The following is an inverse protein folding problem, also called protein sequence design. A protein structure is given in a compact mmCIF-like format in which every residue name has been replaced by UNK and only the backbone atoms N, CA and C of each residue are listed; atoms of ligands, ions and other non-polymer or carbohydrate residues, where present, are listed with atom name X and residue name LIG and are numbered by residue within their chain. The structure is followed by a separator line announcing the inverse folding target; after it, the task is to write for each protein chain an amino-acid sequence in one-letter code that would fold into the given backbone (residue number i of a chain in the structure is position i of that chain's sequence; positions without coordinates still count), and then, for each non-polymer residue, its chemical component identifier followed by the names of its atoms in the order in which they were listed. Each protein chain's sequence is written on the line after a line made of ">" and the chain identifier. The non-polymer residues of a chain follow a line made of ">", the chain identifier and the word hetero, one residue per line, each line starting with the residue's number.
data_IF_676621561110
#
_entry.id   IF_676621561110
#
_cell.length_a   1.000
_cell.length_b   1.000
_cell.length_c   1.000
_cell.angle_alpha   90.00
_cell.angle_beta   90.00
_cell.angle_gamma   90.00
#
_symmetry.space_group_name_H-M   'P 1'
#
loop_
_entity.id
_entity.type
_entity.pdbx_description
1 polymer ?
#
# COMPACT_ATOMS: atom_id res chain seq x y z
N UNK A 1 -16.14 -0.06 19.62
CA UNK A 1 -15.84 0.25 18.57
C UNK A 1 -15.73 1.23 18.35
N UNK A 2 -16.20 2.83 18.61
CA UNK A 2 -16.51 3.81 18.98
C UNK A 2 -14.94 4.09 19.40
N UNK A 3 -14.44 4.05 20.59
CA UNK A 3 -13.00 3.87 20.97
C UNK A 3 -11.83 3.91 19.77
N UNK A 4 -11.97 3.29 19.46
CA UNK A 4 -10.83 2.57 17.65
C UNK A 4 -11.30 4.00 16.98
N UNK A 5 -12.29 4.15 16.42
CA UNK A 5 -12.40 5.46 15.70
C UNK A 5 -12.22 6.60 15.87
N UNK A 6 -12.29 6.79 17.30
CA UNK A 6 -11.81 8.15 18.27
C UNK A 6 -10.27 7.80 18.60
N UNK A 7 -10.34 7.29 18.11
CA UNK A 7 -7.91 6.59 18.26
C UNK A 7 -7.32 7.07 16.49
N UNK A 8 -8.11 6.41 15.79
CA UNK A 8 -7.74 6.13 14.40
C UNK A 8 -7.63 7.64 13.58
N UNK A 9 -9.27 8.08 13.83
CA UNK A 9 -9.38 9.50 13.52
C UNK A 9 -7.81 10.50 13.79
N UNK A 10 -7.63 10.79 15.01
CA UNK A 10 -6.50 11.65 15.11
C UNK A 10 -5.23 11.05 14.91
N UNK A 11 -5.01 9.89 14.71
CA UNK A 11 -3.43 9.47 13.95
C UNK A 11 -3.50 9.65 12.50
N UNK A 12 -4.40 9.55 12.00
CA UNK A 12 -4.36 9.30 10.39
C UNK A 12 -4.22 10.75 10.18
N UNK A 13 -5.23 11.88 10.82
CA UNK A 13 -4.68 13.27 10.91
C UNK A 13 -3.33 13.67 11.21
N UNK A 14 -2.78 13.14 12.30
CA UNK A 14 -1.94 13.44 12.36
C UNK A 14 -0.84 13.19 11.38
N UNK A 15 -0.51 11.95 10.84
CA UNK A 15 0.38 11.67 10.08
C UNK A 15 0.28 11.98 8.46
N UNK A 16 -0.62 12.45 8.36
CA UNK A 16 -1.46 13.61 7.07
C UNK A 16 -1.07 14.79 7.28
N UNK A 17 -0.87 15.22 8.08
CA UNK A 17 -0.68 16.67 8.35
C UNK A 17 1.57 16.48 8.68
N UNK A 18 1.45 15.70 9.03
CA UNK A 18 3.12 15.83 9.67
C UNK A 18 3.99 15.19 8.45
N UNK A 19 3.49 15.62 6.98
CA UNK A 19 3.98 14.85 6.11
C UNK A 19 4.11 13.86 5.69
N UNK A 20 3.57 12.70 5.84
CA UNK A 20 4.15 11.21 5.16
C UNK A 20 3.47 11.24 4.31
N UNK A 21 4.25 10.14 3.47
CA UNK A 21 4.17 10.44 1.91
C UNK A 21 2.60 8.88 2.19
N UNK A 22 2.88 7.90 3.08
CA UNK A 22 2.24 6.41 2.62
C UNK A 22 1.56 6.40 4.44
N UNK A 23 0.32 6.17 4.21
CA UNK A 23 -0.40 5.83 5.40
C UNK A 23 -0.62 4.46 5.44
N UNK A 24 -0.80 3.24 6.10
CA UNK A 24 -0.77 2.07 6.11
C UNK A 24 -1.67 1.76 7.86
N UNK A 25 -3.17 1.65 6.94
CA UNK A 25 -3.92 0.88 8.21
C UNK A 25 -4.48 -0.34 7.69
N UNK A 26 -3.25 -1.12 8.37
CA UNK A 26 -3.52 -2.89 8.24
C UNK A 26 -4.58 -3.18 9.21
N UNK A 27 -5.48 -2.56 8.68
CA UNK A 27 -6.22 -2.95 10.08
C UNK A 27 -8.13 -2.81 9.26
N UNK A 28 -9.53 -3.32 10.09
CA UNK A 28 -10.83 -3.15 9.67
C UNK A 28 -11.84 -2.73 10.72
N UNK A 29 -12.20 -1.53 10.81
CA UNK A 29 -12.98 -1.95 11.55
C UNK A 29 -14.73 -1.54 11.40
N UNK A 30 -15.81 -2.20 11.68
CA UNK A 30 -17.04 -1.51 11.47
C UNK A 30 -17.84 0.17 11.77
N UNK A 31 -18.18 0.77 11.20
CA UNK A 31 -18.48 2.45 11.07
C UNK A 31 -19.63 1.86 12.65
N UNK A 32 -19.47 3.00 13.39
CA UNK A 32 -20.47 3.10 13.98
C UNK A 32 -21.95 2.87 13.53
N UNK A 33 -22.66 2.38 13.78
CA UNK A 33 -24.43 2.32 13.28
C UNK A 33 -24.81 3.71 13.15
N UNK A 34 -25.45 3.78 12.08
CA UNK A 34 -26.15 5.17 11.25
C UNK A 34 -27.42 5.03 12.27
N UNK A 35 -27.64 6.07 12.98
CA UNK A 35 -28.89 6.17 14.09
C UNK A 35 -28.77 5.52 15.31
N UNK A 36 -27.80 6.00 16.18
CA UNK A 36 -29.02 5.73 17.71
C UNK A 36 -27.93 6.90 18.99
N UNK A 37 -27.06 7.87 17.96
CA UNK A 37 -26.59 9.14 19.24
C UNK A 37 -26.03 9.96 18.48
N UNK A 38 -25.80 11.27 19.03
CA UNK A 38 -25.52 12.52 18.43
C UNK A 38 -23.51 12.10 18.43
N UNK A 39 -23.11 11.33 19.50
CA UNK A 39 -21.81 10.71 19.36
C UNK A 39 -21.31 10.22 18.42
N UNK A 40 -22.34 9.46 17.52
CA UNK A 40 -21.49 8.70 16.42
C UNK A 40 -21.58 8.90 15.00
N UNK A 41 -22.68 9.88 15.19
CA UNK A 41 -22.57 10.75 13.77
C UNK A 41 -21.55 12.18 14.12
N UNK A 42 -20.85 11.95 15.26
CA UNK A 42 -19.85 13.21 15.08
C UNK A 42 -18.43 12.19 15.09
N UNK A 43 -18.81 11.06 15.33
CA UNK A 43 -17.11 9.98 14.96
C UNK A 43 -17.25 10.17 13.74
N UNK A 44 -18.35 9.61 13.18
CA UNK A 44 -18.53 9.35 11.58
C UNK A 44 -18.23 10.00 11.15
N UNK A 45 -18.16 11.71 11.07
CA UNK A 45 -18.05 12.61 10.59
C UNK A 45 -16.18 13.06 10.41
N UNK A 46 -15.80 12.97 11.78
CA UNK A 46 -13.99 12.93 12.24
C UNK A 46 -13.44 12.31 11.61
N UNK A 47 -13.98 10.94 10.86
CA UNK A 47 -13.16 10.12 10.77
C UNK A 47 -12.92 9.98 8.92
N UNK A 48 -14.24 10.35 8.61
CA UNK A 48 -14.24 10.49 6.94
C UNK A 48 -13.33 12.01 6.90
N UNK A 49 -13.08 13.10 7.77
CA UNK A 49 -12.41 14.22 7.46
C UNK A 49 -10.63 13.90 7.89
N UNK A 50 -11.17 13.27 8.56
CA UNK A 50 -9.06 12.77 8.68
C UNK A 50 -8.69 12.04 7.59
N UNK A 51 -10.01 11.01 6.48
CA UNK A 51 -9.38 10.37 5.78
C UNK A 51 -9.23 11.62 4.67
N UNK A 52 -10.21 12.35 4.35
CA UNK A 52 -10.35 13.28 3.33
C UNK A 52 -8.82 14.21 3.51
N UNK A 53 -8.72 14.98 4.60
CA UNK A 53 -7.23 15.24 4.89
C UNK A 53 -6.03 14.53 4.46
N UNK A 54 -5.85 13.19 4.72
CA UNK A 54 -4.94 12.46 3.87
C UNK A 54 -4.81 12.69 2.44
N UNK A 55 -6.47 12.62 2.04
CA UNK A 55 -6.60 12.91 0.28
C UNK A 55 -6.13 13.81 -0.03
N UNK A 56 -6.31 15.32 0.25
CA UNK A 56 -5.72 16.54 0.50
C UNK A 56 -4.37 16.96 0.06
N UNK A 57 -3.86 16.04 0.77
CA UNK A 57 -2.37 16.31 1.17
C UNK A 57 -1.65 15.44 0.25
N UNK A 58 -2.37 14.74 -0.87
CA UNK A 58 -1.73 13.67 -1.92
C UNK A 58 -0.75 12.79 -1.12
N UNK A 59 -1.55 11.73 0.36
CA UNK A 59 -0.90 11.16 0.98
C UNK A 59 -1.60 9.62 0.38
N UNK A 60 -0.75 8.71 0.08
CA UNK A 60 -1.64 7.31 -0.62
C UNK A 60 -2.10 6.70 1.01
N UNK A 61 -3.29 6.21 1.20
CA UNK A 61 -4.09 5.56 2.14
C UNK A 61 -4.50 3.90 1.45
N UNK A 62 -3.44 3.37 2.07
CA UNK A 62 -3.85 1.82 2.07
C UNK A 62 -4.29 0.89 3.04
N UNK A 63 -5.64 0.44 3.03
CA UNK A 63 -6.33 -0.11 3.59
C UNK A 63 -6.48 -1.39 3.44
N UNK A 64 -6.66 -2.50 4.72
CA UNK A 64 -7.13 -4.11 4.57
C UNK A 64 -8.19 -3.97 3.97
N UNK A 65 -8.64 -5.19 3.33
CA UNK A 65 -10.01 -5.73 2.76
C UNK A 65 -10.34 -6.22 4.42
N UNK A 66 -11.66 -6.77 4.63
CA UNK A 66 -12.30 -7.66 5.38
C UNK A 66 -12.09 -9.03 5.47
N UNK A 67 -11.32 -9.80 6.46
CA UNK A 67 -11.16 -11.15 6.77
C UNK A 67 -12.39 -11.78 6.65
N UNK A 68 -13.84 -10.80 6.88
CA UNK A 68 -14.74 -11.82 7.69
C UNK A 68 -15.76 -12.56 6.03
N UNK A 69 -15.21 -12.37 5.06
CA UNK A 69 -15.83 -13.08 4.18
C UNK A 69 -16.48 -12.54 2.77
N UNK A 70 -17.18 -12.89 2.41
CA UNK A 70 -17.93 -12.48 1.06
C UNK A 70 -19.13 -11.13 0.89
N UNK A 71 -19.19 -10.82 2.00
CA UNK A 71 -20.25 -10.08 2.76
C UNK A 71 -19.81 -8.65 2.31
N UNK A 72 -20.67 -7.65 1.50
CA UNK A 72 -20.15 -6.65 1.06
C UNK A 72 -19.27 -5.67 2.03
N UNK A 73 -18.38 -5.12 2.06
CA UNK A 73 -17.34 -4.97 3.24
C UNK A 73 -17.84 -3.13 3.17
N UNK A 74 -18.27 -2.85 4.25
CA UNK A 74 -18.96 -1.50 4.49
C UNK A 74 -17.06 -1.00 5.50
N UNK A 75 -16.40 -1.74 5.87
CA UNK A 75 -15.65 -1.52 6.98
C UNK A 75 -14.49 -0.17 6.93
N UNK A 76 -14.35 0.51 7.77
CA UNK A 76 -13.45 1.75 7.90
C UNK A 76 -11.94 0.43 7.50
N UNK A 77 -11.10 1.52 7.07
CA UNK A 77 -10.95 3.13 6.71
C UNK A 77 -11.75 2.85 5.21
N UNK A 78 -12.09 2.08 4.36
CA UNK A 78 -12.55 2.43 3.07
C UNK A 78 -13.40 2.47 2.69
N UNK A 79 -14.37 2.83 3.65
CA UNK A 79 -15.69 3.05 3.61
C UNK A 79 -15.97 4.52 3.93
N UNK A 80 -15.10 4.99 4.03
CA UNK A 80 -14.65 6.12 4.69
C UNK A 80 -14.54 7.31 3.44
N UNK A 81 -13.81 6.67 2.57
CA UNK A 81 -13.48 7.31 1.27
C UNK A 81 -13.43 6.45 -0.35
N UNK A 82 -13.94 5.96 -0.40
CA UNK A 82 -13.59 4.62 -1.60
C UNK A 82 -13.06 4.63 -2.69
N UNK A 83 -13.26 6.22 -3.53
CA UNK A 83 -12.53 6.51 -4.58
C UNK A 83 -10.95 7.07 -4.24
N UNK A 84 -10.45 7.02 -2.93
CA UNK A 84 -9.21 7.55 -2.50
C UNK A 84 -8.43 6.75 -1.96
N UNK A 85 -9.16 5.26 -0.85
CA UNK A 85 -8.01 4.58 -0.72
C UNK A 85 -7.83 3.53 -1.36
N UNK A 86 -6.54 2.76 -0.79
CA UNK A 86 -6.46 1.50 -1.84
C UNK A 86 -6.89 0.53 -0.95
N UNK A 87 -8.13 -0.45 -1.13
CA UNK A 87 -8.17 -1.85 -0.64
C UNK A 87 -7.44 -3.34 -1.03
N UNK A 88 -6.39 -3.67 -0.07
CA UNK A 88 -5.68 -4.65 -0.39
C UNK A 88 -5.83 -6.01 -0.04
N UNK A 89 -6.36 -6.79 -0.52
CA UNK A 89 -6.93 -8.35 -0.04
C UNK A 89 -5.84 -9.35 -0.36
N UNK A 90 -5.64 -10.06 0.67
CA UNK A 90 -4.79 -11.27 0.92
C UNK A 90 -5.15 -12.25 -0.32
N UNK A 91 -4.40 -12.86 -0.60
CA UNK A 91 -4.12 -13.91 -2.17
C UNK A 91 -2.69 -14.87 -1.40
N UNK A 92 -3.44 -15.96 -1.70
CA UNK A 92 -2.34 -17.66 -1.82
C UNK A 92 -0.94 -16.99 -2.40
N UNK A 93 -0.24 -17.84 -2.55
CA UNK A 93 0.96 -17.97 -3.17
C UNK A 93 0.65 -17.99 -4.96
N UNK A 94 -0.50 -19.08 -4.97
CA UNK A 94 -0.91 -18.78 -6.63
C UNK A 94 -1.52 -17.79 -7.07
N UNK A 95 -1.32 -16.57 -6.01
CA UNK A 95 -2.12 -15.89 -6.91
C UNK A 95 -3.69 -15.56 -7.15
N UNK A 96 -4.11 -16.70 -6.33
CA UNK A 96 -5.77 -16.41 -6.11
C UNK A 96 -5.94 -16.08 -4.91
N UNK A 97 -7.18 -15.47 -4.35
CA UNK A 97 -7.45 -14.50 -3.57
C UNK A 97 -7.98 -15.39 -2.70
N UNK A 98 -7.41 -15.12 -1.07
CA UNK A 98 -7.89 -16.06 -0.12
C UNK A 98 -9.15 -16.22 -0.06
N UNK A 99 -9.86 -17.13 0.37
CA UNK A 99 -11.42 -17.65 0.66
C UNK A 99 -12.32 -16.59 1.48
N UNK A 100 -11.85 -15.97 2.65
CA UNK A 100 -11.98 -14.97 3.21
C UNK A 100 -12.32 -13.43 3.28
N UNK A 101 -12.02 -13.59 1.68
CA UNK A 101 -11.78 -12.45 1.33
C UNK A 101 -12.55 -12.25 0.18
N UNK A 102 -13.27 -10.93 -0.09
CA UNK A 102 -14.25 -10.61 -1.10
C UNK A 102 -13.56 -9.66 -2.01
N UNK A 103 -13.00 -10.52 -3.20
CA UNK A 103 -12.43 -9.92 -4.26
C UNK A 103 -12.63 -9.47 -5.17
N UNK A 104 -13.93 -8.88 -5.11
CA UNK A 104 -14.82 -8.12 -5.84
C UNK A 104 -14.51 -6.68 -5.15
N UNK A 105 -14.14 -6.46 -4.69
CA UNK A 105 -14.53 -5.23 -3.57
C UNK A 105 -12.79 -4.63 -3.09
N UNK A 106 -11.55 -5.03 -3.57
CA UNK A 106 -10.55 -4.39 -3.81
C UNK A 106 -10.14 -4.29 -4.88
N UNK A 107 -8.93 -3.14 -4.52
CA UNK A 107 -8.14 -2.64 -5.60
C UNK A 107 -7.20 -3.57 -6.18
N UNK A 108 -6.78 -4.07 -5.08
CA UNK A 108 -5.91 -5.17 -5.84
C UNK A 108 -4.91 -6.60 -4.13
N UNK A 109 -4.51 -7.37 -4.56
CA UNK A 109 -3.98 -8.28 -3.80
C UNK A 109 -2.71 -8.58 -3.84
N UNK A 110 -2.15 -9.01 -2.67
CA UNK A 110 -0.76 -9.25 -2.53
C UNK A 110 -0.74 -10.88 -1.70
N UNK A 111 0.30 -11.69 -1.68
CA UNK A 111 0.19 -12.48 -0.12
C UNK A 111 -0.03 -12.26 0.92
N UNK A 112 -1.17 -13.10 1.45
CA UNK A 112 -1.17 -12.61 2.13
C UNK A 112 -2.09 -13.70 3.21
N UNK A 113 -2.31 -14.97 2.47
CA UNK A 113 -2.45 -16.22 2.87
C UNK A 113 -1.23 -17.48 2.75
N UNK A 114 -1.03 -17.83 3.98
CA UNK A 114 0.17 -18.45 4.70
C UNK A 114 1.33 -17.93 4.40
N UNK A 115 1.61 -16.97 4.87
CA UNK A 115 2.81 -16.27 4.88
C UNK A 115 4.11 -16.87 6.04
N UNK A 116 5.02 -17.03 5.64
CA UNK A 116 5.65 -17.24 6.63
C UNK A 116 6.23 -16.36 6.99
N UNK A 117 6.79 -15.66 8.51
CA UNK A 117 7.16 -14.84 8.86
C UNK A 117 8.49 -14.78 9.59
N UNK A 118 9.42 -14.62 9.69
CA UNK A 118 10.68 -14.64 10.21
C UNK A 118 10.12 -13.90 11.59
N UNK A 119 10.14 -15.30 12.31
CA UNK A 119 10.29 -14.93 14.23
C UNK A 119 11.25 -14.17 14.62
N UNK A 120 11.12 -12.40 14.47
CA UNK A 120 12.04 -11.83 14.83
C UNK A 120 12.46 -11.84 16.48
N UNK A 121 12.13 -12.49 17.31
CA UNK A 121 11.87 -12.58 18.76
C UNK A 121 13.49 -13.62 18.56
N UNK A 122 14.52 -12.58 19.16
CA UNK A 122 15.80 -13.45 19.50
C UNK A 122 15.42 -13.84 20.64
N UNK A 123 15.34 -14.82 21.07
CA UNK A 123 16.36 -15.45 21.95
C UNK A 123 16.01 -17.71 21.78
N UNK A 124 17.84 -17.94 21.60
CA UNK A 124 17.61 -18.91 21.38
C UNK A 124 17.11 -20.17 21.28
N UNK A 125 17.67 -21.22 20.40
CA UNK A 125 18.80 -22.88 20.16
C UNK A 125 16.95 -23.63 19.56
N UNK A 126 15.73 -23.02 19.25
CA UNK A 126 14.90 -24.08 18.73
C UNK A 126 14.83 -23.70 17.39
N UNK A 127 14.94 -24.19 16.69
CA UNK A 127 14.09 -24.13 15.62
C UNK A 127 12.74 -24.65 15.31
N UNK A 128 11.83 -23.40 15.50
CA UNK A 128 10.30 -23.01 15.93
C UNK A 128 10.27 -23.21 14.36
N UNK A 129 9.19 -23.85 14.04
CA UNK A 129 8.47 -23.92 12.67
C UNK A 129 8.41 -22.21 12.26
N UNK A 130 7.86 -21.31 11.10
CA UNK A 130 7.76 -20.25 10.90
C UNK A 130 6.41 -19.76 11.43
N UNK A 131 5.72 -18.85 12.06
CA UNK A 131 4.60 -19.14 12.35
C UNK A 131 4.06 -18.31 11.04
N UNK A 132 3.21 -19.40 10.77
CA UNK A 132 2.21 -18.76 9.12
C UNK A 132 1.41 -18.51 10.17
N UNK A 133 1.35 -16.66 9.53
CA UNK A 133 0.46 -15.55 9.10
C UNK A 133 -0.27 -15.78 7.69
N UNK A 134 -1.81 -15.11 8.38
CA UNK A 134 -2.72 -14.77 7.17
C UNK A 134 -3.54 -13.55 7.88
N UNK A 135 -3.74 -12.92 6.63
CA UNK A 135 -4.67 -11.81 7.01
C UNK A 135 -4.67 -10.63 5.85
N UNK A 136 -5.43 -9.74 5.56
CA UNK A 136 -5.39 -9.42 3.95
C UNK A 136 -4.60 -8.05 5.07
N UNK A 137 -4.15 -7.90 6.46
CA UNK A 137 -3.51 -7.15 7.01
C UNK A 137 -2.05 -7.17 6.51
N UNK A 138 -1.66 -8.19 6.34
CA UNK A 138 -0.32 -9.02 5.73
C UNK A 138 0.04 -8.51 4.75
N UNK A 139 -1.25 -8.63 3.62
CA UNK A 139 -1.07 -7.99 2.43
C UNK A 139 -1.00 -6.65 2.40
N UNK A 140 -1.86 -5.49 2.95
CA UNK A 140 -1.77 -4.25 2.68
C UNK A 140 -0.12 -4.08 3.39
N UNK A 141 0.52 -4.50 4.51
CA UNK A 141 1.78 -4.00 4.96
C UNK A 141 2.50 -4.11 3.57
N UNK A 142 2.44 -5.78 3.47
CA UNK A 142 3.57 -5.51 2.25
C UNK A 142 3.39 -4.40 0.47
N UNK A 143 1.79 -4.20 0.50
CA UNK A 143 1.43 -3.05 -0.24
C UNK A 143 2.20 -1.67 -0.15
N UNK A 144 2.31 -1.37 1.31
CA UNK A 144 2.70 -0.40 1.50
C UNK A 144 3.97 -0.19 1.09
N UNK A 145 4.68 -1.30 1.45
CA UNK A 145 6.05 -1.51 1.41
C UNK A 145 6.80 -1.28 -0.29
N UNK A 146 5.86 -2.19 -1.66
CA UNK A 146 6.08 -1.73 -2.10
C UNK A 146 5.55 -0.30 -3.26
N UNK A 147 4.67 0.45 -2.71
CA UNK A 147 4.15 1.63 -2.97
C UNK A 147 5.48 2.56 -2.72
N UNK A 148 6.00 2.21 -1.60
CA UNK A 148 7.23 2.96 -0.72
C UNK A 148 8.52 2.71 -1.81
N UNK A 149 8.52 1.44 -2.07
CA UNK A 149 9.67 1.21 -3.36
C UNK A 149 9.44 1.88 -4.40
N UNK A 150 8.58 1.67 -4.89
CA UNK A 150 8.02 2.93 -6.10
C UNK A 150 8.54 4.22 -5.54
N UNK A 151 7.85 4.92 -5.21
CA UNK A 151 8.62 6.23 -4.80
C UNK A 151 9.46 6.87 -4.39
N UNK A 152 10.06 5.78 -3.78
CA UNK A 152 12.04 5.72 -3.84
C UNK A 152 12.90 5.62 -4.63
N UNK A 153 12.40 4.95 -5.75
CA UNK A 153 12.64 4.70 -6.95
C UNK A 153 13.24 5.76 -7.70
N UNK A 154 11.87 6.53 -7.73
CA UNK A 154 11.86 7.37 -8.33
C UNK A 154 12.42 9.11 -8.22
N UNK A 155 12.50 8.96 -6.66
CA UNK A 155 13.34 9.69 -6.03
C UNK A 155 14.74 9.74 -5.84
N UNK A 156 15.25 8.85 -5.64
CA UNK A 156 16.72 8.19 -6.25
C UNK A 156 16.93 8.43 -7.74
N UNK A 157 15.78 7.78 -8.74
CA UNK A 157 16.28 8.54 -10.34
C UNK A 157 16.13 10.16 -10.22
N UNK A 158 15.92 10.67 -9.92
CA UNK A 158 15.90 12.21 -9.86
C UNK A 158 17.32 12.81 -9.19
N UNK A 159 17.87 12.17 -8.08
CA UNK A 159 19.65 12.41 -7.81
C UNK A 159 20.60 11.54 -9.01
N UNK A 160 20.22 10.81 -9.28
CA UNK A 160 20.76 10.19 -10.21
C UNK A 160 20.72 11.05 -11.92
N UNK A 161 19.77 11.42 -12.28
CA UNK A 161 19.57 12.31 -13.84
C UNK A 161 20.17 13.67 -13.42
N UNK A 162 20.09 14.25 -11.89
CA UNK A 162 20.40 15.23 -11.99
C UNK A 162 21.84 15.51 -11.46
N UNK A 163 22.65 14.37 -11.63
CA UNK A 163 24.25 14.33 -11.42
C UNK A 163 25.26 15.39 -11.56
N UNK A 164 25.76 16.82 -11.21
CA UNK A 164 26.29 17.51 -11.67
C UNK A 164 27.53 17.73 -12.68
N UNK A 165 27.73 16.37 -12.98
CA UNK A 165 28.68 16.12 -13.92
C UNK A 165 28.17 15.46 -15.13
N UNK A 166 26.79 14.79 -15.20
CA UNK A 166 26.78 14.28 -16.02
C UNK A 166 24.84 14.45 -16.53
N UNK A 167 24.38 15.52 -16.25
CA UNK A 167 22.75 16.05 -15.80
C UNK A 167 22.07 15.02 -17.58
N UNK A 168 21.10 14.88 -17.01
CA UNK A 168 19.74 14.25 -18.24
C UNK A 168 19.14 14.58 -18.31
N UNK A 169 18.09 15.18 -17.44
CA UNK A 169 16.72 15.60 -17.15
C UNK A 169 15.64 14.69 -17.49
N UNK A 170 15.82 13.42 -17.33
CA UNK A 170 14.88 12.43 -18.21
C UNK A 170 13.46 12.23 -16.63
N UNK A 171 14.07 12.57 -15.65
CA UNK A 171 13.19 12.39 -14.40
C UNK A 171 13.62 13.93 -13.71
N UNK A 172 12.41 14.12 -13.07
CA UNK A 172 12.18 15.70 -12.64
C UNK A 172 11.17 15.74 -11.14
N UNK A 173 11.78 16.47 -10.23
CA UNK A 173 10.87 16.61 -9.38
C UNK A 173 9.27 16.48 -9.05
N UNK A 174 8.99 17.08 -10.38
CA UNK A 174 7.48 17.13 -10.41
C UNK A 174 6.37 15.55 -10.57
N UNK A 175 7.92 14.67 -11.22
CA UNK A 175 7.40 13.30 -11.45
C UNK A 175 7.04 12.46 -9.79
N UNK A 176 7.97 13.06 -8.60
CA UNK A 176 8.10 12.67 -7.54
C UNK A 176 6.55 12.97 -6.71
N UNK A 177 6.42 14.48 -7.14
CA UNK A 177 4.34 14.69 -6.95
C UNK A 177 3.47 13.91 -7.67
N UNK A 178 3.62 13.55 -8.76
CA UNK A 178 2.81 12.87 -9.55
C UNK A 178 2.71 11.95 -8.82
N UNK A 179 3.19 10.60 -8.81
CA UNK A 179 3.51 9.32 -8.00
C UNK A 179 2.83 9.38 -6.94
N UNK A 180 2.72 10.42 -6.41
CA UNK A 180 1.95 10.36 -4.78
C UNK A 180 0.41 10.28 -5.19
N UNK A 181 -0.10 10.84 -6.38
CA UNK A 181 -1.55 10.84 -6.51
C UNK A 181 -2.05 9.53 -6.76
N UNK A 182 -3.54 8.77 -6.10
CA UNK A 182 -3.72 7.90 -5.90
C UNK A 182 -3.42 7.10 -7.50
N UNK A 183 -4.08 7.96 -8.21
CA UNK A 183 -4.19 7.49 -9.79
C UNK A 183 -3.02 7.11 -10.37
N UNK A 184 -1.99 7.91 -10.28
CA UNK A 184 -0.88 7.63 -11.16
C UNK A 184 -0.30 6.55 -10.52
N UNK A 185 -0.21 6.36 -9.07
CA UNK A 185 0.36 5.14 -8.08
C UNK A 185 -0.42 3.54 -8.52
N UNK A 186 -1.98 3.65 -8.97
CA UNK A 186 -2.93 3.08 -9.40
C UNK A 186 -2.55 2.43 -10.64
N UNK A 187 -1.94 3.07 -11.27
CA UNK A 187 -1.92 2.95 -13.30
C UNK A 187 -0.27 2.30 -12.85
N UNK A 188 0.32 2.47 -11.88
CA UNK A 188 1.76 2.52 -11.92
C UNK A 188 1.81 0.81 -11.72
N UNK A 189 1.24 0.57 -10.70
CA UNK A 189 0.86 -1.03 -10.21
C UNK A 189 0.03 -1.96 -10.94
N UNK A 190 -1.14 -1.32 -11.64
CA UNK A 190 -1.64 -1.57 -12.87
C UNK A 190 -1.01 -2.69 -13.73
N UNK A 191 0.05 -1.51 -14.50
CA UNK A 191 0.83 -1.81 -15.83
C UNK A 191 1.91 -2.72 -15.13
N UNK A 192 2.58 -2.80 -13.94
CA UNK A 192 3.84 -3.95 -13.54
C UNK A 192 3.23 -5.07 -12.42
N UNK A 193 2.68 -4.57 -12.09
CA UNK A 193 1.95 -5.29 -11.39
C UNK A 193 0.86 -6.99 -11.76
N UNK A 194 -0.29 -6.24 -12.13
CA UNK A 194 -1.36 -6.82 -12.66
C UNK A 194 -1.06 -7.90 -13.78
N UNK A 195 -1.48 -9.08 -13.97
CA UNK A 195 -1.08 -9.88 -15.14
C UNK A 195 -2.32 -9.81 -16.16
N UNK A 196 -2.20 -9.55 -17.65
CA UNK A 196 -3.33 -9.09 -18.72
C UNK A 196 -4.12 -10.11 -18.72
N UNK A 197 -4.03 -11.20 -18.19
CA UNK A 197 -5.34 -12.01 -18.15
C UNK A 197 -6.34 -12.37 -17.27
N UNK A 198 -7.43 -12.30 -17.45
CA UNK A 198 -8.36 -12.03 -16.95
C UNK A 198 -8.79 -12.40 -15.46
N UNK A 199 -9.12 -11.20 -14.51
CA UNK A 199 -10.47 -11.40 -13.34
C UNK A 199 -9.42 -11.62 -12.03
N UNK A 200 -7.93 -11.69 -12.42
CA UNK A 200 -6.96 -11.88 -10.92
C UNK A 200 -6.91 -10.18 -10.51
N UNK A 201 -6.94 -10.00 -9.42
CA UNK A 201 -6.48 -8.78 -8.86
C UNK A 201 -4.98 -8.79 -8.40
N UNK A 202 -4.66 -9.69 -8.59
CA UNK A 202 -3.03 -10.34 -7.67
C UNK A 202 -2.09 -9.45 -8.56
N UNK A 203 -1.51 -8.69 -7.87
CA UNK A 203 0.25 -8.21 -7.95
C UNK A 203 1.06 -8.69 -8.39
N UNK A 204 1.43 -9.58 -9.75
CA UNK A 204 2.90 -10.00 -10.09
C UNK A 204 4.10 -9.13 -10.05
N UNK A 205 4.52 -8.70 -9.36
CA UNK A 205 5.61 -7.73 -9.33
C UNK A 205 7.13 -8.53 -9.25
N UNK A 206 7.03 -9.96 -9.25
CA UNK A 206 8.19 -10.50 -9.27
C UNK A 206 9.35 -10.58 -10.71
N UNK A 207 8.72 -10.62 -11.51
CA UNK A 207 9.08 -9.92 -12.91
C UNK A 207 10.03 -8.82 -12.68
N UNK A 208 9.57 -8.04 -12.17
CA UNK A 208 10.15 -5.95 -12.22
C UNK A 208 11.11 -6.20 -11.43
N UNK A 209 11.34 -6.71 -10.10
CA UNK A 209 12.32 -6.49 -8.88
C UNK A 209 12.90 -7.46 -9.36
N UNK A 210 14.34 -8.06 -10.16
CA UNK A 210 14.69 -8.77 -10.11
C UNK A 210 16.26 -8.46 -9.29
N UNK A 211 16.64 -9.17 -8.41
CA UNK A 211 17.52 -9.53 -7.67
C UNK A 211 19.51 -9.24 -7.88
N UNK A 212 19.46 -9.76 -9.06
CA UNK A 212 20.55 -9.20 -9.74
C UNK A 212 20.47 -7.34 -9.97
N UNK A 213 19.87 -6.78 -10.10
CA UNK A 213 19.53 -5.29 -10.21
C UNK A 213 20.80 -5.10 -8.86
N UNK A 214 20.44 -5.13 -7.91
CA UNK A 214 21.38 -4.73 -6.36
C UNK A 214 22.88 -5.49 -6.29
N UNK A 215 23.16 -6.30 -7.23
CA UNK A 215 24.19 -6.67 -7.08
C UNK A 215 25.56 -5.32 -8.28
N UNK A 216 26.79 -5.29 -7.15
CA UNK A 216 27.72 -4.41 -8.20
C UNK A 216 27.94 -3.51 -6.96
N UNK A 217 28.55 -2.03 -7.90
CA UNK A 217 28.86 -0.89 -7.21
C UNK A 217 28.06 0.24 -7.25
N UNK A 218 27.99 0.91 -6.40
CA UNK A 218 26.97 2.30 -5.69
C UNK A 218 26.44 2.68 -7.11
N UNK A 219 27.29 3.36 -8.38
CA UNK A 219 26.79 3.54 -9.28
C UNK A 219 25.89 3.02 -10.12
N UNK A 220 26.43 1.21 -10.76
CA UNK A 220 25.33 0.35 -11.22
C UNK A 220 24.26 0.23 -10.58
N UNK A 221 24.05 0.48 -9.23
CA UNK A 221 22.91 0.02 -8.84
C UNK A 221 22.00 1.46 -8.68
N UNK A 222 22.50 2.47 -8.78
CA UNK A 222 21.86 3.56 -9.07
C UNK A 222 21.60 4.27 -10.33
N UNK A 223 22.37 3.90 -11.19
CA UNK A 223 21.54 3.52 -12.39
C UNK A 223 20.41 2.56 -13.05
N UNK A 224 20.38 1.29 -12.01
CA UNK A 224 19.57 0.45 -12.10
C UNK A 224 18.37 0.86 -11.60
N UNK A 225 18.34 1.34 -10.75
CA UNK A 225 17.48 2.13 -9.78
C UNK A 225 16.52 3.40 -10.63
N UNK A 226 17.06 4.16 -11.24
CA UNK A 226 16.98 5.19 -12.54
C UNK A 226 16.34 4.45 -13.18
N UNK A 227 16.76 3.36 -13.91
CA UNK A 227 15.88 2.55 -14.75
C UNK A 227 14.50 2.08 -14.63
N UNK A 228 14.08 1.23 -13.66
CA UNK A 228 13.19 1.26 -13.17
C UNK A 228 11.88 2.37 -12.65
N UNK A 229 12.76 3.85 -11.99
CA UNK A 229 11.89 4.89 -12.46
C UNK A 229 11.47 5.19 -13.58
N UNK A 230 12.27 5.54 -14.77
CA UNK A 230 11.93 5.47 -15.85
C UNK A 230 10.73 4.80 -16.14
N UNK A 231 10.99 3.13 -16.19
CA UNK A 231 9.66 2.17 -16.41
C UNK A 231 8.70 2.49 -15.88
N UNK A 232 8.55 3.23 -14.69
CA UNK A 232 7.40 3.48 -13.99
C UNK A 232 6.86 4.32 -14.55
N UNK A 233 7.57 5.55 -14.63
CA UNK A 233 7.60 6.74 -14.97
C UNK A 233 6.48 7.29 -16.64
N UNK A 234 7.12 5.96 -17.81
CA UNK A 234 7.01 5.96 -18.95
C UNK A 234 7.89 6.86 -19.44
N UNK A 235 9.22 6.94 -19.31
CA UNK A 235 10.02 7.86 -19.80
C UNK A 235 11.53 7.37 -20.20
#
# INVERSE_FOLDING_TARGET
>A
MLIVVRVESPAISHAAGSGAQIICTAWTIKPPPPEDDEDDDEVRRLFVEAVRLAQRNDVLMLCSASDEGQQGDTNYPHAACPDYTFRVGAARWTGASAEYVDARDISFSLPGDDVPLRNMKYEERYFRPFDVHKGSSIATALAAGLVGLVYECVRMGIIYENDPIKPRDLIKVDDLWSVRKKRAMEEILQRYGLKKDANSKYLNIWGTFKAEALRGTRDRKTKEISRLARVFLQK
#
